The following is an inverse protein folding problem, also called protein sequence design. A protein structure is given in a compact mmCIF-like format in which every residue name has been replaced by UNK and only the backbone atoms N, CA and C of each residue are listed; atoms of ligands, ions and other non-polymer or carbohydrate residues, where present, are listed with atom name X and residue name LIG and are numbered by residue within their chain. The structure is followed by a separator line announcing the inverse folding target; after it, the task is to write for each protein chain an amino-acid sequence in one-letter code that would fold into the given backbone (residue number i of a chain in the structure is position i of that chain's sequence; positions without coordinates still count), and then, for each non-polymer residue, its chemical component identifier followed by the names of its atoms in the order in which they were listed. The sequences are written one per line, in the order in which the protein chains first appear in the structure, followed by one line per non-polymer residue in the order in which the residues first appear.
data_IF_548043853765
#
_entry.id   IF_548043853765
#
_cell.length_a   1.000
_cell.length_b   1.000
_cell.length_c   1.000
_cell.angle_alpha   90.00
_cell.angle_beta   90.00
_cell.angle_gamma   90.00
#
_symmetry.space_group_name_H-M   'P 1'
#
loop_
_entity.id
_entity.type
_entity.pdbx_description
1 polymer ?
#
# COMPACT_ATOMS: atom_id res chain seq x y z
N UNK A 1 -2.32 6.63 -7.82
CA UNK A 1 -1.51 6.85 -6.35
C UNK A 1 -0.82 8.00 -6.36
N UNK A 2 -1.62 9.03 -5.08
CA UNK A 2 -0.26 10.11 -4.45
C UNK A 2 0.30 10.00 -3.61
N UNK A 3 1.41 10.21 -3.20
CA UNK A 3 2.08 10.04 -2.03
C UNK A 3 2.69 11.66 -1.92
N UNK A 4 2.29 11.81 -0.50
CA UNK A 4 2.63 13.19 -0.01
C UNK A 4 3.80 13.14 1.38
N UNK A 5 4.46 13.57 1.24
CA UNK A 5 5.59 13.53 2.60
C UNK A 5 5.24 14.14 3.66
N UNK A 6 5.14 13.18 4.62
CA UNK A 6 5.03 14.33 6.10
C UNK A 6 5.75 14.44 7.13
N UNK A 7 5.68 14.96 8.16
CA UNK A 7 6.65 15.19 8.75
C UNK A 7 7.04 14.06 9.43
N UNK A 8 8.27 13.81 10.22
CA UNK A 8 9.38 12.40 10.81
C UNK A 8 9.19 11.29 10.00
N UNK A 9 9.59 11.32 8.38
CA UNK A 9 9.54 10.28 7.60
C UNK A 9 8.30 9.61 7.25
N UNK A 10 7.30 9.51 7.40
CA UNK A 10 5.74 9.19 7.53
C UNK A 10 5.72 9.54 6.33
N UNK A 11 4.53 9.03 5.49
CA UNK A 11 3.95 9.75 4.56
C UNK A 11 2.40 9.24 4.28
N UNK A 12 2.00 10.71 3.55
CA UNK A 12 -0.39 10.18 3.35
C UNK A 12 0.18 9.68 2.06
N UNK A 13 -0.73 8.30 1.73
CA UNK A 13 -0.94 7.94 1.05
C UNK A 13 -2.71 7.89 0.50
N UNK A 14 -2.83 8.13 -1.03
CA UNK A 14 -4.14 8.03 -1.37
C UNK A 14 -4.41 7.23 -2.34
N UNK A 15 -4.86 6.34 -2.81
CA UNK A 15 -5.05 5.62 -4.17
C UNK A 15 -6.72 6.19 -4.69
N UNK A 16 -6.31 6.16 -5.95
CA UNK A 16 -7.62 6.57 -6.79
C UNK A 16 -7.75 6.07 -8.20
N UNK A 17 -9.09 5.26 -8.36
CA UNK A 17 -9.96 4.50 -9.09
C UNK A 17 -8.71 5.17 -10.89
N UNK A 18 -8.35 4.13 -11.44
CA UNK A 18 -7.52 4.52 -12.36
C UNK A 18 -8.18 5.35 -13.60
N UNK A 19 -7.70 6.42 -14.32
CA UNK A 19 -7.66 7.57 -14.33
C UNK A 19 -9.47 8.50 -14.22
N UNK A 20 -9.79 8.61 -12.90
CA UNK A 20 -10.49 8.60 -12.17
C UNK A 20 -10.53 9.60 -10.87
N UNK A 21 -10.56 11.07 -10.98
CA UNK A 21 -9.66 11.49 -9.51
C UNK A 21 -11.11 10.97 -8.26
N UNK A 22 -11.38 9.70 -8.23
CA UNK A 22 -12.37 9.45 -7.22
C UNK A 22 -11.70 8.43 -6.16
N UNK A 23 -11.57 8.65 -4.97
CA UNK A 23 -11.06 7.51 -4.07
C UNK A 23 -11.71 6.30 -4.34
N UNK A 24 -10.56 5.39 -4.15
CA UNK A 24 -10.52 3.98 -3.59
C UNK A 24 -11.59 3.62 -2.23
N UNK A 25 -12.21 2.69 -2.71
CA UNK A 25 -12.98 2.43 -1.57
C UNK A 25 -12.31 1.33 -0.60
N UNK A 26 -12.15 1.46 0.49
CA UNK A 26 -11.75 -0.47 1.54
C UNK A 26 -12.82 -0.83 2.15
N UNK A 27 -12.91 -2.08 1.31
CA UNK A 27 -14.33 -2.90 1.63
C UNK A 27 -14.13 -3.65 3.29
N UNK A 28 -12.79 -3.89 3.62
CA UNK A 28 -12.16 -4.79 5.12
C UNK A 28 -12.68 -3.46 5.77
N UNK A 29 -12.43 -2.03 5.47
CA UNK A 29 -12.93 -1.28 6.72
C UNK A 29 -13.72 -0.41 6.18
N UNK A 30 -15.18 -0.86 6.08
CA UNK A 30 -16.13 -0.13 6.23
C UNK A 30 -16.62 0.49 4.83
N UNK A 31 -15.93 0.32 3.97
CA UNK A 31 -16.00 1.50 2.28
C UNK A 31 -15.22 2.33 3.00
N UNK A 32 -14.27 2.60 3.78
CA UNK A 32 -13.95 3.78 4.12
C UNK A 32 -12.91 4.28 3.14
N UNK A 33 -12.63 5.51 2.44
CA UNK A 33 -11.94 6.19 1.47
C UNK A 33 -10.55 5.67 1.52
N UNK A 34 -9.97 5.35 1.01
CA UNK A 34 -8.32 4.47 0.54
C UNK A 34 -7.64 6.32 0.68
N UNK A 35 -8.11 7.40 1.37
CA UNK A 35 -7.14 8.80 1.30
C UNK A 35 -6.85 8.45 2.83
N UNK A 36 -5.89 9.73 2.66
CA UNK A 36 -5.03 10.30 4.22
C UNK A 36 -4.18 8.47 4.62
N UNK A 37 -4.26 7.72 4.29
CA UNK A 37 -2.83 6.20 4.58
C UNK A 37 -1.81 6.70 4.89
N UNK A 38 -1.60 5.70 5.81
CA UNK A 38 -0.51 6.07 7.11
C UNK A 38 0.89 5.41 5.97
N UNK A 39 1.88 6.04 5.27
CA UNK A 39 3.11 5.06 4.87
C UNK A 39 4.35 5.21 5.52
N UNK A 40 5.28 4.43 5.92
CA UNK A 40 6.28 4.42 5.98
C UNK A 40 7.32 4.12 4.90
N UNK A 41 8.26 5.19 4.91
CA UNK A 41 9.47 4.38 3.92
C UNK A 41 10.35 4.18 4.92
N UNK A 42 11.06 2.81 4.06
CA UNK A 42 12.85 2.41 4.55
C UNK A 42 13.36 3.42 4.32
N UNK A 43 14.02 3.41 5.60
CA UNK A 43 14.88 4.51 5.60
C UNK A 43 16.40 4.37 4.41
N UNK A 44 16.70 2.57 4.51
CA UNK A 44 17.20 2.62 3.03
C UNK A 44 16.73 2.49 1.44
N UNK A 45 15.82 3.12 1.70
CA UNK A 45 15.22 3.31 0.47
C UNK A 45 14.72 2.14 -0.84
N UNK A 46 14.30 0.90 0.41
CA UNK A 46 14.14 -0.16 -0.55
C UNK A 46 12.77 -0.50 -0.72
N UNK A 47 11.39 0.26 0.27
CA UNK A 47 10.18 -0.17 0.39
C UNK A 47 9.10 0.84 0.96
N UNK A 48 8.13 0.96 0.76
CA UNK A 48 7.35 1.53 1.20
C UNK A 48 5.92 0.49 1.66
N UNK A 49 5.40 0.91 3.01
CA UNK A 49 4.81 0.19 3.79
C UNK A 49 3.11 0.92 4.33
N UNK A 50 2.45 0.92 3.66
CA UNK A 50 0.86 0.89 3.16
C UNK A 50 0.12 0.14 4.25
N UNK A 51 -0.19 1.40 5.05
CA UNK A 51 -1.45 1.14 6.04
C UNK A 51 -3.04 0.68 5.90
N UNK A 52 -3.06 -0.57 5.36
CA UNK A 52 -4.24 -0.77 4.59
C UNK A 52 -5.64 -0.71 5.59
N UNK A 53 -5.40 -1.37 6.74
CA UNK A 53 -6.32 -1.23 8.10
C UNK A 53 -6.09 -0.56 9.38
N UNK A 54 -7.01 -0.10 10.16
CA UNK A 54 -6.35 0.27 11.50
C UNK A 54 -5.74 -0.51 12.34
N UNK A 55 -5.81 -0.04 14.02
CA UNK A 55 -4.85 -0.89 14.92
C UNK A 55 -5.61 -2.39 15.19
N UNK A 56 -6.76 -2.51 15.04
CA UNK A 56 -7.12 -4.47 15.04
C UNK A 56 -7.33 -5.00 13.57
N UNK A 57 -7.13 -5.51 13.14
CA UNK A 57 -6.43 -6.38 12.09
C UNK A 57 -5.44 -5.58 10.78
N UNK A 58 -4.47 -5.35 11.53
CA UNK A 58 -3.56 -4.54 10.48
C UNK A 58 -2.99 -5.05 9.84
N UNK A 59 -3.44 -5.03 8.26
CA UNK A 59 -1.91 -5.37 7.51
C UNK A 59 -1.81 -4.24 6.44
N UNK A 60 -0.63 -4.62 6.30
CA UNK A 60 -0.23 -3.64 5.08
C UNK A 60 0.22 -4.08 3.77
N UNK A 61 0.27 -3.09 2.64
CA UNK A 61 0.65 -3.26 1.33
C UNK A 61 1.95 -2.90 1.45
N UNK A 62 2.94 -3.54 1.18
CA UNK A 62 4.45 -3.48 0.73
C UNK A 62 4.48 -2.69 -0.55
N UNK A 63 5.07 -2.24 -0.91
CA UNK A 63 5.82 -1.66 -2.24
C UNK A 63 7.25 -1.81 -2.41
N UNK A 64 7.81 -2.71 -2.63
CA UNK A 64 9.25 -2.92 -2.96
C UNK A 64 9.72 -2.65 -4.37
N UNK A 65 10.73 -1.18 -4.01
CA UNK A 65 11.48 -1.20 -5.91
C UNK A 65 12.24 -1.52 -5.67
N UNK A 66 12.48 -2.33 -7.09
CA UNK A 66 13.26 -3.00 -7.27
C UNK A 66 14.74 -1.92 -8.01
N UNK A 67 15.91 -1.82 -7.07
CA UNK A 67 17.02 -1.18 -7.00
C UNK A 67 18.03 -1.63 -7.96
N UNK A 68 17.84 -2.62 -8.19
CA UNK A 68 18.88 -3.64 -9.10
C UNK A 68 19.33 -3.05 -10.23
N UNK A 69 18.69 -2.13 -11.34
CA UNK A 69 19.04 -1.74 -12.23
C UNK A 69 19.64 -0.06 -12.12
N UNK A 70 19.07 0.62 -10.71
CA UNK A 70 19.13 2.46 -10.53
C UNK A 70 18.03 2.93 -11.51
N UNK A 71 16.86 2.49 -11.71
CA UNK A 71 15.86 2.92 -12.80
C UNK A 71 14.68 3.02 -11.79
N UNK A 72 14.18 2.30 -10.62
CA UNK A 72 13.30 2.59 -9.91
C UNK A 72 11.86 2.56 -10.74
N UNK A 73 11.89 1.84 -11.79
CA UNK A 73 11.28 1.21 -12.75
C UNK A 73 10.10 0.59 -12.44
N UNK A 74 10.46 -0.82 -11.72
CA UNK A 74 10.13 -1.73 -11.13
C UNK A 74 9.43 -1.73 -9.74
N UNK A 75 8.07 -2.15 -9.54
CA UNK A 75 7.67 -1.83 -8.14
C UNK A 75 6.56 -3.28 -8.04
N UNK A 76 7.15 -4.11 -6.67
CA UNK A 76 6.73 -5.46 -6.58
C UNK A 76 6.04 -5.33 -5.36
N UNK A 77 4.18 -5.16 -5.34
CA UNK A 77 3.74 -5.10 -4.57
C UNK A 77 3.84 -6.20 -3.84
N UNK A 78 3.40 -6.37 -2.31
CA UNK A 78 2.95 -7.80 -1.31
C UNK A 78 2.11 -6.91 -0.27
N UNK A 79 1.53 -8.00 0.58
CA UNK A 79 0.99 -7.84 1.22
C UNK A 79 1.79 -8.45 2.62
N UNK A 80 1.71 -7.66 3.77
CA UNK A 80 2.57 -7.81 5.30
C UNK A 80 1.31 -7.91 6.24
N UNK A 81 1.37 -9.22 7.15
CA UNK A 81 0.15 -9.00 7.94
C UNK A 81 0.72 -9.74 9.28
N UNK A 82 0.22 -9.59 10.47
CA UNK A 82 1.06 -10.18 11.99
C UNK A 82 0.09 -11.18 11.57
N UNK A 83 1.17 -12.48 11.25
CA UNK A 83 0.69 -13.69 11.83
C UNK A 83 -0.16 -14.51 12.79
N UNK A 84 -0.83 -13.69 13.73
CA UNK A 84 -1.92 -14.06 14.94
C UNK A 84 -3.00 -13.40 14.15
N UNK A 85 -3.45 -13.26 12.94
CA UNK A 85 -4.81 -12.28 12.65
C UNK A 85 -5.20 -13.01 11.25
N UNK A 86 -6.23 -13.61 11.73
CA UNK A 86 -6.99 -14.35 10.46
C UNK A 86 -8.12 -13.19 9.66
N UNK A 87 -8.09 -11.98 9.80
CA UNK A 87 -8.76 -11.05 9.34
C UNK A 87 -8.14 -11.19 7.34
N UNK A 88 -6.80 -11.60 6.99
CA UNK A 88 -6.65 -11.05 5.92
C UNK A 88 -7.46 -12.80 4.87
N UNK A 89 -8.07 -13.04 5.29
CA UNK A 89 -8.63 -14.64 5.08
C UNK A 89 -9.92 -14.26 4.11
N UNK A 90 -10.84 -13.55 5.00
CA UNK A 90 -12.08 -13.07 4.55
C UNK A 90 -11.44 -11.78 3.24
N UNK A 91 -10.96 -11.13 3.03
CA UNK A 91 -10.99 -10.05 2.61
C UNK A 91 -9.70 -10.06 0.91
N UNK A 92 -9.28 -11.54 0.92
CA UNK A 92 -8.37 -12.33 0.22
C UNK A 92 -8.22 -11.73 -1.25
N UNK A 93 -9.96 -11.82 -1.69
CA UNK A 93 -10.09 -11.43 -3.03
C UNK A 93 -10.38 -10.25 -3.16
N UNK A 94 -10.14 -9.19 -2.65
CA UNK A 94 -10.04 -7.62 -2.91
C UNK A 94 -8.93 -7.07 -2.83
N UNK A 95 -7.55 -8.21 -2.02
CA UNK A 95 -6.26 -7.69 -2.15
C UNK A 95 -5.28 -7.96 -3.33
N UNK A 96 -5.69 -9.53 -3.51
CA UNK A 96 -5.39 -10.42 -4.26
C UNK A 96 -5.83 -10.70 -5.85
N UNK A 97 -5.10 -11.08 -7.22
CA UNK A 97 -3.89 -10.88 -7.02
C UNK A 97 -3.07 -9.57 -6.86
N UNK A 98 -1.58 -9.30 -6.69
CA UNK A 98 -0.87 -8.16 -6.58
C UNK A 98 -0.03 -8.57 -7.60
N UNK A 99 0.28 -7.82 -8.49
CA UNK A 99 0.68 -7.81 -10.23
C UNK A 99 2.23 -6.42 -9.75
N UNK A 100 3.18 -6.89 -10.52
CA UNK A 100 4.59 -6.24 -10.67
C UNK A 100 4.02 -5.36 -11.76
N UNK A 101 4.71 -3.82 -11.70
CA UNK A 101 4.63 -2.90 -12.12
C UNK A 101 5.52 -2.20 -12.81
N UNK A 102 5.74 -2.12 -13.99
CA UNK A 102 6.72 -1.96 -14.74
C UNK A 102 6.41 -0.85 -15.38
N UNK A 103 7.30 0.60 -15.52
CA UNK A 103 7.08 1.65 -16.16
C UNK A 103 7.69 2.03 -17.46
N UNK A 104 7.40 1.62 -18.39
CA UNK A 104 7.69 2.70 -19.50
C UNK A 104 8.18 3.72 -20.25
#
# INVERSE_FOLDING_TARGET
MEISLNQDETVSVNFYRARENIPMVRPWLNDSPAVGMLGTLDPEGGSLDIALSEKENSFRLNLYFDLSDGSYRRVEPSIIRYETEGFLEQYYCFVEPLESYEKY
#
